data_IF_308272107488
#
_entry.id   IF_308272107488
#
_cell.length_a   1.000
_cell.length_b   1.000
_cell.length_c   1.000
_cell.angle_alpha   90.00
_cell.angle_beta   90.00
_cell.angle_gamma   90.00
#
_symmetry.space_group_name_H-M   'P 1'
#
loop_
_entity.id
_entity.type
_entity.pdbx_description
1 polymer ?
#
# COMPACT_ATOMS: atom_id res chain seq x y z
N UNK A 1 -12.77 10.41 -39.13
CA UNK A 1 -13.49 8.68 -39.87
C UNK A 1 -13.85 7.91 -38.34
N UNK A 2 -14.60 7.92 -38.33
CA UNK A 2 -15.42 6.80 -37.52
C UNK A 2 -15.90 5.67 -38.12
N UNK A 3 -15.60 4.38 -38.33
CA UNK A 3 -15.25 3.36 -39.15
C UNK A 3 -15.46 2.11 -37.94
N UNK A 4 -16.78 1.44 -38.37
CA UNK A 4 -16.86 -0.03 -37.58
C UNK A 4 -15.81 -0.75 -37.21
N UNK A 5 -16.16 -1.74 -36.14
CA UNK A 5 -14.36 -2.03 -35.43
C UNK A 5 -14.05 -3.18 -36.77
N UNK A 6 -14.91 -3.64 -36.79
CA UNK A 6 -15.25 -5.01 -37.99
C UNK A 6 -14.24 -4.41 -38.97
N UNK A 7 -14.26 -3.11 -39.81
CA UNK A 7 -13.60 -2.36 -40.93
C UNK A 7 -11.97 -2.31 -40.50
N UNK A 8 -11.66 -2.12 -39.40
CA UNK A 8 -10.39 -2.42 -39.03
C UNK A 8 -9.83 -3.49 -38.90
N UNK A 9 -10.14 -4.66 -38.21
CA UNK A 9 -10.19 -6.00 -38.63
C UNK A 9 -11.26 -6.83 -38.40
N UNK A 10 -11.86 -7.49 -39.02
CA UNK A 10 -12.77 -8.92 -38.51
C UNK A 10 -12.34 -9.61 -37.40
N UNK A 11 -10.92 -9.64 -37.01
CA UNK A 11 -10.59 -10.48 -35.63
C UNK A 11 -10.77 -9.42 -34.24
N UNK A 12 -11.32 -8.20 -34.30
CA UNK A 12 -11.72 -7.56 -32.98
C UNK A 12 -13.32 -7.41 -33.27
N UNK A 13 -14.28 -7.87 -33.77
CA UNK A 13 -15.52 -8.12 -33.96
C UNK A 13 -15.91 -9.50 -32.93
N UNK A 14 -15.17 -9.83 -31.61
CA UNK A 14 -15.15 -10.75 -30.70
C UNK A 14 -16.78 -10.49 -29.58
N UNK A 15 -17.69 -11.51 -29.80
CA UNK A 15 -18.87 -11.73 -28.64
C UNK A 15 -18.33 -12.19 -27.40
N UNK A 16 -19.53 -11.38 -26.75
CA UNK A 16 -19.30 -11.55 -25.17
C UNK A 16 -19.35 -13.11 -25.04
N UNK A 17 -20.33 -13.75 -25.79
CA UNK A 17 -20.11 -15.46 -25.62
C UNK A 17 -18.33 -16.02 -26.43
N UNK A 18 -17.94 -15.40 -26.85
CA UNK A 18 -16.32 -15.83 -27.41
C UNK A 18 -15.20 -15.51 -26.30
N UNK A 19 -15.86 -14.74 -25.86
CA UNK A 19 -14.61 -14.20 -24.85
C UNK A 19 -15.27 -15.20 -23.28
N UNK A 20 -16.24 -15.71 -23.01
CA UNK A 20 -16.89 -16.69 -22.20
C UNK A 20 -16.07 -17.72 -22.25
N UNK A 21 -16.45 -18.42 -23.62
CA UNK A 21 -16.37 -19.42 -23.93
C UNK A 21 -14.49 -19.96 -24.09
N UNK A 22 -13.96 -18.96 -24.04
CA UNK A 22 -12.05 -18.76 -24.27
C UNK A 22 -11.92 -18.97 -22.78
N UNK A 23 -12.26 -18.26 -21.93
CA UNK A 23 -12.33 -18.20 -20.54
C UNK A 23 -12.40 -19.68 -19.73
N UNK A 24 -13.48 -19.82 -20.49
CA UNK A 24 -13.81 -21.28 -19.61
C UNK A 24 -13.21 -22.82 -20.45
N UNK A 25 -12.94 -22.45 -21.58
CA UNK A 25 -11.54 -23.61 -22.54
C UNK A 25 -10.35 -23.27 -21.54
N UNK A 26 -9.80 -21.81 -21.44
CA UNK A 26 -8.52 -22.01 -20.58
C UNK A 26 -8.27 -22.46 -19.14
N UNK A 27 -9.34 -21.83 -18.35
CA UNK A 27 -9.23 -22.07 -16.87
C UNK A 27 -9.96 -23.51 -16.51
N UNK A 28 -10.71 -24.53 -17.94
CA UNK A 28 -11.52 -25.96 -17.45
C UNK A 28 -12.89 -25.54 -16.48
N UNK A 29 -13.63 -24.40 -16.75
CA UNK A 29 -14.81 -23.76 -16.26
C UNK A 29 -16.22 -23.93 -16.86
N UNK A 30 -17.07 -23.52 -16.58
CA UNK A 30 -18.31 -23.06 -16.64
C UNK A 30 -18.97 -22.09 -16.97
N UNK A 31 -18.34 -20.92 -17.12
CA UNK A 31 -18.95 -19.68 -16.73
C UNK A 31 -19.87 -19.33 -17.08
N UNK A 32 -21.34 -18.90 -16.94
CA UNK A 32 -22.21 -18.46 -18.15
C UNK A 32 -22.68 -16.94 -18.41
N UNK A 33 -22.00 -15.98 -17.95
CA UNK A 33 -22.25 -14.42 -17.49
C UNK A 33 -20.63 -13.95 -17.35
N UNK A 34 -20.39 -12.54 -18.14
CA UNK A 34 -19.34 -11.77 -18.52
C UNK A 34 -19.20 -11.19 -16.65
N UNK A 35 -20.05 -11.10 -15.74
CA UNK A 35 -19.71 -10.94 -14.41
C UNK A 35 -19.19 -12.16 -13.32
N UNK A 36 -19.20 -13.35 -13.78
CA UNK A 36 -18.83 -14.40 -13.52
C UNK A 36 -17.32 -14.65 -13.95
N UNK A 37 -17.34 -14.47 -15.12
CA UNK A 37 -15.93 -14.60 -16.26
C UNK A 37 -14.85 -13.75 -15.22
N UNK A 38 -15.73 -12.76 -15.03
CA UNK A 38 -14.43 -11.30 -14.57
C UNK A 38 -14.40 -11.96 -12.69
N UNK A 39 -15.08 -12.39 -11.97
CA UNK A 39 -14.89 -12.47 -11.07
C UNK A 39 -14.16 -13.68 -10.86
N UNK A 40 -14.22 -14.55 -11.65
CA UNK A 40 -13.31 -15.36 -11.95
C UNK A 40 -11.54 -15.55 -12.25
N UNK A 41 -11.47 -14.30 -13.32
CA UNK A 41 -10.48 -14.02 -13.79
C UNK A 41 -9.51 -13.32 -12.44
N UNK A 42 -10.29 -12.46 -11.76
CA UNK A 42 -9.83 -11.66 -10.44
C UNK A 42 -9.71 -12.95 -9.24
N UNK A 43 -10.08 -14.08 -9.26
CA UNK A 43 -10.04 -14.94 -8.37
C UNK A 43 -8.63 -16.07 -8.92
N UNK A 44 -8.21 -15.95 -10.09
CA UNK A 44 -7.02 -16.62 -10.62
C UNK A 44 -5.74 -15.53 -10.36
N UNK A 45 -6.17 -14.46 -10.58
CA UNK A 45 -5.13 -13.15 -10.54
C UNK A 45 -4.58 -13.13 -9.14
N UNK A 46 -5.37 -13.15 -8.22
CA UNK A 46 -5.05 -13.54 -6.49
C UNK A 46 -4.27 -14.84 -6.09
N UNK A 47 -4.93 -15.80 -7.00
CA UNK A 47 -4.51 -17.35 -6.75
C UNK A 47 -2.82 -17.29 -7.29
N UNK A 48 -2.43 -16.64 -8.56
CA UNK A 48 -1.49 -16.16 -9.38
C UNK A 48 -0.28 -15.10 -8.50
N UNK A 49 -0.90 -14.45 -7.54
CA UNK A 49 -0.29 -13.56 -6.65
C UNK A 49 0.34 -14.59 -5.44
N UNK A 50 -0.93 -15.05 -4.82
CA UNK A 50 -0.90 -15.62 -3.50
C UNK A 50 1.03 -16.61 -4.10
N UNK A 51 0.60 -17.47 -5.28
CA UNK A 51 1.94 -18.34 -5.86
C UNK A 51 3.08 -17.66 -5.67
N UNK A 52 3.23 -16.32 -6.63
CA UNK A 52 4.45 -15.48 -6.76
C UNK A 52 5.09 -15.21 -5.36
N UNK A 53 4.25 -14.49 -3.93
CA UNK A 53 4.33 -14.49 -3.21
C UNK A 53 5.26 -15.75 -2.12
N UNK A 54 4.62 -16.72 -2.56
CA UNK A 54 5.04 -18.04 -1.72
C UNK A 54 6.17 -18.60 -2.24
N UNK A 55 6.83 -18.13 -3.70
CA UNK A 55 8.29 -18.79 -4.00
C UNK A 55 8.96 -17.82 -4.14
N UNK A 56 8.46 -16.34 -4.32
CA UNK A 56 9.71 -15.42 -4.80
C UNK A 56 9.93 -14.83 -3.34
N UNK A 57 8.75 -14.03 -2.53
CA UNK A 57 8.51 -12.98 -1.21
C UNK A 57 7.87 -13.77 0.05
N UNK A 58 8.75 -14.69 0.28
CA UNK A 58 8.87 -15.37 1.47
C UNK A 58 9.72 -14.64 2.73
N UNK A 59 9.08 -14.49 4.21
CA UNK A 59 9.59 -13.87 5.36
C UNK A 59 10.65 -13.68 5.27
N UNK A 60 12.07 -14.85 4.67
CA UNK A 60 13.31 -14.55 4.58
C UNK A 60 13.95 -13.73 3.71
N UNK A 61 13.30 -13.60 2.18
CA UNK A 61 13.31 -12.40 1.21
C UNK A 61 12.94 -11.46 1.31
N UNK A 62 12.08 -11.39 1.82
CA UNK A 62 10.96 -10.06 2.46
C UNK A 62 12.24 -9.03 3.02
N UNK A 63 12.57 -9.86 4.35
CA UNK A 63 13.48 -9.52 5.40
C UNK A 63 14.93 -9.04 4.75
N UNK A 64 15.51 -9.62 3.89
CA UNK A 64 16.58 -9.84 2.96
C UNK A 64 16.29 -8.37 2.09
N UNK A 65 15.37 -8.63 1.51
CA UNK A 65 15.46 -7.39 0.47
C UNK A 65 15.28 -6.03 1.44
N UNK A 66 14.32 -5.73 2.45
CA UNK A 66 14.54 -4.72 3.12
C UNK A 66 16.08 -4.21 3.65
N UNK A 67 17.25 -5.07 3.62
CA UNK A 67 18.29 -5.25 3.71
C UNK A 67 18.96 -4.15 2.86
N UNK A 68 18.65 -5.39 1.90
CA UNK A 68 19.32 -4.31 0.49
C UNK A 68 18.96 -2.90 -0.25
N UNK A 69 17.87 -2.39 0.75
CA UNK A 69 16.94 -0.86 0.99
C UNK A 69 18.02 0.14 1.26
N UNK A 70 17.87 -1.05 2.69
CA UNK A 70 19.13 0.07 3.84
C UNK A 70 20.44 0.06 3.61
N UNK A 71 21.08 -0.77 2.70
CA UNK A 71 22.47 -0.82 2.05
C UNK A 71 22.50 -0.41 0.44
N UNK A 72 21.18 0.08 -0.36
CA UNK A 72 21.27 0.86 -1.22
C UNK A 72 21.68 -0.10 -2.62
N UNK A 73 22.05 -1.97 -2.43
CA UNK A 73 22.02 -2.52 -3.38
C UNK A 73 20.97 -2.87 -4.66
N UNK A 74 20.86 -1.71 -5.54
CA UNK A 74 19.90 -1.54 -6.20
C UNK A 74 20.25 -2.42 -7.15
N UNK A 75 21.21 -3.16 -7.66
CA UNK A 75 21.61 -4.30 -8.54
C UNK A 75 20.98 -5.77 -8.02
N UNK A 76 21.34 -6.01 -6.51
CA UNK A 76 20.66 -7.46 -6.30
C UNK A 76 19.26 -7.23 -5.94
N UNK A 77 18.53 -5.88 -6.15
CA UNK A 77 17.23 -5.49 -5.48
C UNK A 77 16.85 -5.98 -7.44
N UNK A 78 16.99 -5.50 -8.31
CA UNK A 78 16.82 -5.52 -9.63
C UNK A 78 16.53 -7.24 -9.84
N UNK A 79 17.91 -7.78 -9.52
CA UNK A 79 18.25 -9.01 -9.77
C UNK A 79 16.96 -10.05 -8.85
N UNK A 80 16.32 -9.71 -7.61
CA UNK A 80 15.81 -10.67 -6.63
C UNK A 80 14.23 -10.22 -7.24
N UNK A 81 13.84 -8.82 -7.63
CA UNK A 81 12.64 -8.68 -7.87
C UNK A 81 12.09 -8.58 -9.46
N UNK A 82 12.58 -7.24 -10.49
CA UNK A 82 12.74 -6.99 -11.31
C UNK A 82 13.54 -5.48 -11.85
N UNK A 83 14.15 -5.73 -12.84
CA UNK A 83 14.60 -4.37 -13.36
C UNK A 83 13.04 -3.58 -14.58
N UNK A 84 12.57 -4.03 -14.74
CA UNK A 84 11.24 -3.36 -15.34
C UNK A 84 10.93 -1.89 -14.66
N UNK A 85 11.23 -2.17 -13.23
CA UNK A 85 10.67 -1.16 -12.36
C UNK A 85 12.13 -0.45 -11.26
N UNK A 86 11.99 1.20 -11.05
CA UNK A 86 12.91 1.83 -10.49
C UNK A 86 12.69 1.56 -8.71
N UNK A 87 13.48 1.34 -8.06
CA UNK A 87 13.96 0.80 -6.97
C UNK A 87 13.09 1.59 -6.02
N UNK A 88 12.30 2.98 -6.02
CA UNK A 88 11.27 3.27 -5.56
C UNK A 88 9.92 2.54 -5.45
N UNK A 89 9.73 2.48 -6.87
CA UNK A 89 8.32 1.70 -7.47
C UNK A 89 8.48 0.23 -6.76
N UNK A 90 9.78 -0.40 -6.69
CA UNK A 90 9.81 -1.57 -6.00
C UNK A 90 9.79 -1.64 -4.23
N UNK A 91 10.51 -0.56 -3.94
CA UNK A 91 9.78 -0.41 -2.61
C UNK A 91 8.57 -0.50 -2.25
N UNK A 92 7.88 0.61 -2.82
CA UNK A 92 6.46 0.42 -2.93
C UNK A 92 5.63 -1.17 -2.98
N UNK A 93 6.17 -1.82 -3.95
CA UNK A 93 5.69 -2.75 -4.30
C UNK A 93 5.79 -3.67 -2.81
N UNK A 94 7.19 -4.10 -2.53
CA UNK A 94 7.73 -4.72 -0.97
C UNK A 94 6.67 -5.08 -0.22
N UNK A 95 6.31 -2.99 0.15
CA UNK A 95 5.47 -2.38 1.21
C UNK A 95 4.47 -3.53 0.95
N UNK A 96 3.64 -3.27 -0.31
CA UNK A 96 2.57 -3.60 0.01
C UNK A 96 2.37 -5.10 -0.02
N UNK A 97 3.08 -6.05 -0.69
CA UNK A 97 3.28 -7.20 -0.26
C UNK A 97 3.49 -7.29 1.41
N UNK A 98 4.57 -6.92 2.16
CA UNK A 98 4.13 -7.25 3.19
C UNK A 98 3.22 -6.78 4.07
N UNK A 99 2.03 -5.68 3.71
CA UNK A 99 0.76 -5.70 4.33
C UNK A 99 -0.10 -6.23 4.12
N UNK A 100 -0.14 -6.88 3.41
CA UNK A 100 -0.89 -7.89 2.32
C UNK A 100 -0.74 -9.03 2.92
N UNK A 101 0.65 -9.77 3.73
CA UNK A 101 0.72 -10.51 3.94
C UNK A 101 0.48 -10.21 5.63
N UNK A 102 0.95 -9.00 6.26
CA UNK A 102 0.42 -8.74 7.38
C UNK A 102 -1.30 -8.38 7.44
N UNK A 103 -1.97 -8.30 6.86
CA UNK A 103 -3.43 -8.31 6.94
C UNK A 103 -3.90 -9.97 6.14
N UNK A 104 -3.10 -10.34 6.75
CA UNK A 104 -3.13 -11.69 6.55
C UNK A 104 -4.04 -12.71 5.32
N UNK A 105 -3.85 -11.73 4.16
CA UNK A 105 -3.95 -11.47 2.71
C UNK A 105 -5.43 -11.15 2.39
N UNK A 106 -6.11 -10.41 3.25
CA UNK A 106 -7.31 -10.03 3.24
C UNK A 106 -7.19 -8.58 2.67
N UNK A 107 -8.34 -8.17 1.71
CA UNK A 107 -8.52 -6.97 0.90
C UNK A 107 -7.55 -6.79 -0.48
N UNK A 108 -8.40 -6.06 -1.38
CA UNK A 108 -7.89 -6.02 -2.62
C UNK A 108 -6.42 -5.47 -2.92
N UNK A 109 -5.03 -5.88 -2.08
CA UNK A 109 -3.74 -5.38 -2.46
C UNK A 109 -4.08 -5.65 -3.99
N UNK A 110 -4.28 -5.49 -5.28
CA UNK A 110 -3.87 -5.36 -6.33
C UNK A 110 -4.83 -4.45 -7.03
N UNK A 111 -5.72 -3.87 -6.24
CA UNK A 111 -6.57 -2.60 -6.58
C UNK A 111 -6.26 -1.74 -5.66
N UNK A 112 -5.42 -1.65 -4.25
CA UNK A 112 -5.17 -0.76 -3.25
C UNK A 112 -3.61 -0.36 -3.69
N UNK A 113 -2.55 -0.90 -4.47
CA UNK A 113 -1.64 -0.28 -4.96
C UNK A 113 -1.77 0.06 -5.87
N UNK A 114 -0.87 1.60 -5.86
CA UNK A 114 -1.14 2.62 -7.08
C UNK A 114 0.08 2.20 -8.02
N UNK A 115 0.48 1.19 -8.26
CA UNK A 115 1.03 0.21 -9.04
C UNK A 115 0.87 -0.22 -10.62
N UNK A 116 1.25 0.10 -11.71
CA UNK A 116 1.31 -0.82 -12.98
C UNK A 116 1.94 -2.25 -12.60
N UNK A 117 1.59 -3.24 -12.88
CA UNK A 117 1.86 -4.69 -12.88
C UNK A 117 2.35 -4.96 -14.07
N UNK A 118 3.61 -6.10 -14.31
CA UNK A 118 3.42 -6.53 -15.35
C UNK A 118 2.83 -7.94 -15.25
N UNK A 119 2.61 -8.60 -16.36
CA UNK A 119 1.58 -9.90 -16.87
C UNK A 119 2.08 -10.95 -15.53
N UNK A 120 3.23 -10.66 -15.16
CA UNK A 120 3.67 -11.56 -13.88
C UNK A 120 3.29 -11.36 -12.59
N UNK A 121 2.44 -10.13 -12.41
CA UNK A 121 2.75 -9.44 -11.19
C UNK A 121 3.40 -8.79 -10.78
N UNK A 122 4.86 -8.52 -11.45
CA UNK A 122 5.75 -7.90 -10.69
C UNK A 122 5.32 -6.42 -11.04
N UNK A 123 6.47 -5.37 -10.02
CA UNK A 123 6.11 -3.82 -10.37
C UNK A 123 6.60 -3.40 -11.40
N UNK A 124 6.22 -2.64 -12.18
CA UNK A 124 6.44 -1.90 -13.46
C UNK A 124 6.81 -0.48 -13.37
N UNK A 125 5.63 0.49 -12.93
CA UNK A 125 5.72 1.89 -12.86
C UNK A 125 4.94 2.32 -11.32
N UNK A 126 5.36 3.34 -10.97
CA UNK A 126 4.18 4.38 -10.31
C UNK A 126 3.13 4.86 -11.01
N UNK A 127 1.92 5.17 -10.55
CA UNK A 127 1.08 5.74 -10.92
C UNK A 127 1.13 7.33 -11.14
N UNK A 128 0.29 8.10 -11.96
CA UNK A 128 0.57 9.45 -11.66
C UNK A 128 0.18 10.10 -10.23
N UNK A 129 1.12 10.61 -9.99
CA UNK A 129 1.00 11.17 -8.50
C UNK A 129 -0.28 12.01 -8.30
N UNK A 130 -0.28 12.16 -6.41
CA UNK A 130 -1.65 12.83 -6.01
C UNK A 130 -2.40 12.05 -5.24
N UNK A 131 -2.29 10.77 -5.01
CA UNK A 131 -2.79 9.94 -3.71
C UNK A 131 -1.82 9.08 -3.69
N UNK A 132 -1.66 8.59 -1.95
CA UNK A 132 -1.32 7.91 -1.32
C UNK A 132 -0.69 6.81 -2.49
N UNK A 133 0.85 6.37 -1.92
CA UNK A 133 1.52 4.78 -2.65
C UNK A 133 0.32 3.72 -2.64
N UNK A 134 -0.51 3.67 -1.43
CA UNK A 134 -1.06 2.21 -1.31
C UNK A 134 -2.17 2.76 -0.54
N UNK A 135 -3.84 2.18 -0.76
CA UNK A 135 -4.87 2.70 -0.34
C UNK A 135 -5.11 1.21 0.51
N UNK A 136 -4.97 0.80 1.64
CA UNK A 136 -5.75 -0.01 2.02
C UNK A 136 -7.24 0.00 2.85
N UNK A 137 -8.12 -0.78 2.55
CA UNK A 137 -9.75 -0.77 2.96
C UNK A 137 -9.45 -1.82 3.92
N UNK A 138 -10.14 -1.55 5.09
CA UNK A 138 -10.58 -2.59 6.41
C UNK A 138 -11.86 -2.19 6.52
N UNK A 139 -12.72 -3.32 6.69
CA UNK A 139 -14.12 -3.39 6.84
C UNK A 139 -13.68 -3.05 8.48
N UNK A 140 -15.30 -3.35 9.22
CA UNK A 140 -14.79 -2.83 10.69
C UNK A 140 -14.65 -4.15 11.14
N UNK A 141 -13.65 -4.26 11.99
CA UNK A 141 -13.50 -5.67 13.12
C UNK A 141 -13.85 -5.37 14.47
N UNK A 142 -15.23 -6.16 14.94
CA UNK A 142 -15.41 -5.47 16.37
C UNK A 142 -14.59 -6.08 17.26
N UNK A 143 -14.55 -4.99 18.63
CA UNK A 143 -13.79 -4.88 19.41
C UNK A 143 -12.11 -4.61 19.09
N UNK A 144 -11.72 -4.31 17.99
CA UNK A 144 -9.86 -4.61 17.00
C UNK A 144 -9.90 -3.34 16.73
N UNK A 145 -11.06 -3.05 15.44
CA UNK A 145 -11.04 -1.50 14.93
C UNK A 145 -12.15 -1.23 13.98
N UNK A 146 -12.47 0.23 13.99
CA UNK A 146 -13.64 0.14 13.00
C UNK A 146 -13.28 0.20 11.87
N UNK A 147 -14.39 0.03 10.78
CA UNK A 147 -14.30 0.73 9.27
C UNK A 147 -13.42 1.65 9.06
N UNK A 148 -12.34 1.71 8.10
CA UNK A 148 -11.18 2.77 7.80
C UNK A 148 -10.24 2.15 6.99
N UNK A 149 -9.61 3.53 6.29
CA UNK A 149 -8.47 3.20 5.15
C UNK A 149 -7.30 3.34 5.94
N UNK A 150 -6.16 2.57 5.42
CA UNK A 150 -5.05 2.58 5.73
C UNK A 150 -4.26 3.13 4.66
N UNK A 151 -3.79 4.46 4.62
CA UNK A 151 -2.88 5.01 3.40
C UNK A 151 -1.32 4.48 3.97
N UNK A 152 -0.80 3.75 3.51
CA UNK A 152 0.57 3.44 3.36
C UNK A 152 1.83 4.40 2.45
N UNK A 153 2.81 5.11 2.54
CA UNK A 153 3.27 6.18 1.93
C UNK A 153 5.22 5.53 2.14
N UNK A 154 5.68 5.18 1.38
CA UNK A 154 6.92 4.65 1.13
C UNK A 154 7.90 5.65 0.42
N UNK A 155 8.81 5.93 1.28
CA UNK A 155 10.39 6.87 0.72
C UNK A 155 11.98 6.30 1.54
N UNK A 156 12.78 5.71 -0.10
CA UNK A 156 13.73 5.54 0.36
C UNK A 156 14.79 7.06 0.20
N UNK A 157 13.74 8.26 0.12
CA UNK A 157 14.53 10.02 0.63
C UNK A 157 15.88 9.40 1.84
N UNK A 158 16.93 10.43 1.52
CA UNK A 158 17.66 10.41 2.62
C UNK A 158 17.29 11.66 3.41
N UNK A 159 17.58 11.71 5.24
CA UNK A 159 17.21 12.27 5.86
C UNK A 159 17.16 14.12 5.50
N UNK A 160 18.47 14.16 4.90
CA UNK A 160 18.06 15.66 3.98
C UNK A 160 17.29 16.25 3.53
N UNK A 161 16.55 15.42 2.29
CA UNK A 161 15.30 15.44 1.30
C UNK A 161 14.21 15.00 1.64
N UNK A 162 14.12 14.16 2.77
CA UNK A 162 12.72 13.62 3.11
C UNK A 162 12.22 14.78 4.03
N UNK A 163 12.40 15.90 4.41
CA UNK A 163 11.19 16.70 4.78
C UNK A 163 10.80 17.47 3.43
N UNK A 164 11.42 17.96 2.05
CA UNK A 164 11.09 18.22 1.47
C UNK A 164 9.73 17.70 0.60
N UNK A 165 10.30 16.25 0.17
CA UNK A 165 10.02 15.29 -0.53
C UNK A 165 8.36 14.27 0.27
N UNK A 166 8.05 14.45 1.68
CA UNK A 166 7.24 13.91 1.73
C UNK A 166 6.48 14.52 3.02
N UNK A 167 6.67 15.72 3.57
CA UNK A 167 6.39 16.27 4.77
C UNK A 167 4.80 17.01 4.07
N UNK A 168 4.74 17.17 3.08
CA UNK A 168 3.42 17.96 2.03
C UNK A 168 3.13 16.53 1.64
N UNK A 169 3.50 16.15 0.94
CA UNK A 169 2.68 14.63 -0.08
C UNK A 169 2.00 13.76 1.27
N UNK A 170 2.26 14.06 1.75
CA UNK A 170 1.77 13.04 2.97
C UNK A 170 0.80 13.46 3.80
N UNK A 171 1.21 14.42 4.36
CA UNK A 171 -0.22 15.55 4.95
C UNK A 171 -1.01 15.28 3.92
N UNK A 172 -0.72 16.19 3.01
CA UNK A 172 -1.78 16.35 1.41
C UNK A 172 -2.68 15.10 1.32
N UNK A 173 -2.03 13.96 0.93
CA UNK A 173 -3.09 12.78 0.88
C UNK A 173 -3.71 12.71 1.75
N UNK A 174 -3.55 12.46 3.31
CA UNK A 174 -3.93 11.91 4.04
C UNK A 174 -5.41 13.38 4.23
N UNK A 175 -5.19 14.01 4.36
CA UNK A 175 -5.85 15.63 4.35
C UNK A 175 -6.97 15.39 3.21
N UNK A 176 -6.33 15.22 2.26
CA UNK A 176 -7.70 15.13 1.18
C UNK A 176 -8.95 13.63 1.01
N UNK A 177 -7.90 13.02 2.04
CA UNK A 177 -8.81 11.35 2.08
C UNK A 177 -9.33 11.48 2.73
N UNK A 178 -9.50 12.40 4.29
CA UNK A 178 -9.67 12.51 5.50
C UNK A 178 -11.41 13.51 4.79
N UNK A 179 -11.10 14.29 4.13
CA UNK A 179 -11.70 15.50 3.46
C UNK A 179 -12.75 14.55 2.63
N UNK A 180 -12.14 13.92 1.99
CA UNK A 180 -13.42 13.42 0.80
C UNK A 180 -14.48 12.18 1.21
N UNK A 181 -13.72 11.28 2.28
CA UNK A 181 -14.44 10.30 2.94
C UNK A 181 -15.20 10.45 3.93
N UNK A 182 -14.81 11.63 4.45
CA UNK A 182 -15.39 11.92 6.03
C UNK A 182 -15.21 11.10 7.32
N UNK A 183 -14.40 9.80 7.11
CA UNK A 183 -14.02 8.60 7.61
C UNK A 183 -12.90 8.93 8.82
N UNK A 184 -13.01 9.67 10.18
CA UNK A 184 -11.88 10.30 10.70
C UNK A 184 -11.59 8.87 11.19
N UNK A 185 -11.69 7.77 11.17
CA UNK A 185 -10.81 6.49 11.38
C UNK A 185 -9.67 6.04 10.66
N UNK A 186 -9.58 6.64 8.83
CA UNK A 186 -8.68 6.99 8.55
C UNK A 186 -7.16 6.93 8.84
N UNK A 187 -6.36 6.88 8.47
CA UNK A 187 -4.94 6.96 9.12
C UNK A 187 -3.74 6.74 7.84
N UNK A 188 -2.56 7.30 8.03
CA UNK A 188 -1.21 7.02 7.08
C UNK A 188 -0.33 6.34 8.17
N UNK A 189 0.65 5.18 7.57
CA UNK A 189 1.79 4.79 7.91
C UNK A 189 2.44 5.29 6.69
N UNK A 190 3.72 6.04 7.49
CA UNK A 190 4.98 6.05 6.61
C UNK A 190 6.02 5.54 6.97
N UNK A 191 6.51 4.80 5.63
CA UNK A 191 7.50 4.07 5.78
C UNK A 191 8.85 4.62 5.31
N UNK A 192 9.74 3.93 6.28
CA UNK A 192 11.42 4.75 5.32
C UNK A 192 12.53 3.44 5.67
N UNK A 193 13.51 3.05 5.52
CA UNK A 193 14.90 3.13 5.86
C UNK A 193 15.48 4.11 6.97
N UNK A 194 15.67 5.04 6.71
CA UNK A 194 15.84 6.04 8.35
C UNK A 194 14.75 6.93 8.18
N UNK A 195 13.82 7.40 9.39
CA UNK A 195 13.05 8.77 9.77
C UNK A 195 13.83 9.74 10.17
N UNK A 196 13.78 11.03 9.90
CA UNK A 196 14.14 12.28 10.57
C UNK A 196 13.61 12.40 11.33
N UNK A 197 14.16 12.64 12.70
CA UNK A 197 13.38 13.22 13.72
C UNK A 197 12.69 14.51 13.57
N UNK A 198 13.13 15.35 13.24
CA UNK A 198 11.79 16.50 12.91
C UNK A 198 10.88 16.24 12.02
N UNK A 199 11.02 15.26 10.29
CA UNK A 199 9.76 14.93 9.93
C UNK A 199 8.86 14.01 11.06
N UNK A 200 9.33 13.21 11.99
CA UNK A 200 8.61 12.60 12.73
C UNK A 200 8.23 13.57 13.77
N UNK A 201 8.85 14.57 13.93
CA UNK A 201 7.74 15.34 14.91
C UNK A 201 6.59 16.38 14.14
N UNK A 202 6.99 16.93 12.91
CA UNK A 202 5.87 17.61 12.01
C UNK A 202 4.68 16.44 12.09
N UNK A 203 5.16 15.25 11.77
CA UNK A 203 3.88 14.22 11.50
C UNK A 203 3.05 14.13 12.54
N UNK A 204 3.98 13.93 13.89
CA UNK A 204 3.01 14.13 15.31
C UNK A 204 2.54 15.09 15.47
N UNK A 205 3.04 16.12 15.29
CA UNK A 205 2.38 17.54 15.47
C UNK A 205 1.13 17.41 14.81
N UNK A 206 0.87 16.83 13.54
CA UNK A 206 -0.67 16.87 12.50
C UNK A 206 -1.70 16.24 13.33
N UNK A 207 -1.63 15.54 14.39
CA UNK A 207 -2.56 15.06 15.19
C UNK A 207 -3.61 16.32 15.99
N UNK A 208 -2.75 17.77 16.21
CA UNK A 208 -3.48 18.90 16.40
C UNK A 208 -3.49 19.54 15.49
N UNK A 209 -3.38 20.00 14.02
CA UNK A 209 -3.29 20.82 13.27
C UNK A 209 -4.24 20.31 12.71
N UNK A 210 -4.84 21.25 12.03
CA UNK A 210 -6.32 21.51 11.19
C UNK A 210 -5.83 21.52 10.11
N UNK A 211 -6.65 20.09 9.07
CA UNK A 211 -6.71 20.53 7.61
C UNK A 211 -7.67 21.18 6.83
N UNK A 212 -7.69 22.22 6.34
CA UNK A 212 -8.69 23.03 5.35
C UNK A 212 -8.73 22.33 3.66
N UNK A 213 -9.65 22.14 3.37
CA UNK A 213 -10.38 21.93 1.93
C UNK A 213 -10.00 23.36 1.58
N UNK A 214 -9.15 23.46 0.13
CA UNK A 214 -8.52 24.79 -0.31
C UNK A 214 -9.89 25.23 -1.32
N UNK A 215 -10.72 24.68 -1.26
CA UNK A 215 -12.01 25.53 -2.44
C UNK A 215 -13.34 25.78 -1.32
N UNK A 216 -13.27 25.20 0.05
CA UNK A 216 -14.42 25.47 0.97
C UNK A 216 -13.48 25.78 2.40
N UNK A 217 -13.32 26.78 2.58
CA UNK A 217 -12.73 27.07 4.06
C UNK A 217 -13.69 26.12 4.86
N UNK A 218 -15.14 26.13 4.96
CA UNK A 218 -15.97 26.02 6.21
C UNK A 218 -15.77 24.11 6.29
N UNK A 219 -14.80 23.62 5.48
CA UNK A 219 -14.89 22.38 5.76
C UNK A 219 -13.21 22.02 6.13
N UNK A 220 -12.92 21.07 7.28
CA UNK A 220 -11.93 20.82 7.58
C UNK A 220 -11.52 19.55 8.53
N UNK A 221 -10.79 19.40 8.54
CA UNK A 221 -10.04 18.02 9.63
C UNK A 221 -9.43 18.34 10.91
N UNK A 222 -9.93 18.02 11.75
CA UNK A 222 -8.99 18.07 12.82
C UNK A 222 -8.29 17.13 13.31
N UNK A 223 -7.13 17.65 13.16
CA UNK A 223 -6.23 16.47 13.12
C UNK A 223 -5.57 15.78 12.20
N UNK A 224 -4.74 14.85 12.22
CA UNK A 224 -4.60 13.49 11.53
C UNK A 224 -3.82 12.39 11.73
N UNK A 225 -3.72 11.13 12.02
CA UNK A 225 -3.13 10.31 12.35
C UNK A 225 -2.17 9.81 11.42
N UNK A 226 -0.70 10.24 11.57
CA UNK A 226 0.70 9.49 10.76
C UNK A 226 1.42 8.97 11.76
N UNK A 227 1.57 7.37 11.37
CA UNK A 227 2.40 6.60 12.42
C UNK A 227 3.62 5.99 11.12
N UNK A 228 5.20 6.85 12.10
CA UNK A 228 5.89 6.43 11.34
C UNK A 228 6.53 4.96 11.75
N UNK A 229 7.28 4.09 10.31
CA UNK A 229 7.19 2.69 10.86
C UNK A 229 8.65 2.68 9.88
N UNK A 230 10.34 2.18 10.40
CA UNK A 230 10.93 1.97 9.49
C UNK A 230 11.04 0.20 9.41
N UNK A 231 12.44 0.03 8.27
CA UNK A 231 12.26 -1.24 7.69
C UNK A 231 13.28 -1.91 8.49
N UNK A 232 13.32 -1.50 10.03
CA UNK A 232 13.47 -1.86 11.10
C UNK A 232 12.29 -2.68 11.59
N UNK A 233 11.06 -1.92 11.82
CA UNK A 233 10.40 -2.68 12.53
C UNK A 233 9.45 -3.06 11.44
N UNK A 234 9.33 -2.96 10.32
CA UNK A 234 8.60 -3.73 8.96
C UNK A 234 9.38 -5.25 8.99
N UNK A 235 11.04 -5.38 9.38
CA UNK A 235 11.47 -6.76 9.35
C UNK A 235 11.17 -7.78 10.97
N UNK A 236 10.77 -6.94 11.60
CA UNK A 236 10.07 -7.31 13.33
C UNK A 236 8.67 -7.65 12.91
N UNK A 237 8.17 -7.13 12.44
CA UNK A 237 6.46 -6.97 11.99
C UNK A 237 6.49 -8.28 11.10
N UNK A 238 7.63 -9.03 10.19
CA UNK A 238 7.89 -10.16 9.43
C UNK A 238 7.99 -11.12 10.20
N UNK A 239 9.12 -11.26 11.16
CA UNK A 239 10.11 -12.19 11.47
C UNK A 239 8.96 -12.47 13.09
N UNK A 240 8.20 -11.77 13.57
CA UNK A 240 7.37 -12.38 14.10
C UNK A 240 5.50 -12.41 14.38
N UNK A 241 5.99 -12.42 12.73
CA UNK A 241 4.35 -13.04 12.32
C UNK A 241 3.20 -11.70 12.77
N UNK A 242 3.34 -10.81 13.36
CA UNK A 242 2.26 -9.68 13.69
C UNK A 242 1.45 -9.79 12.20
N UNK A 243 -0.13 -9.78 13.27
CA UNK A 243 -1.13 -9.42 12.02
C UNK A 243 -1.69 -7.94 12.34
N UNK A 244 -2.07 -7.85 11.21
CA UNK A 244 -2.61 -6.10 11.16
C UNK A 244 -3.42 -6.00 12.79
N UNK A 245 -4.67 -6.53 12.94
CA UNK A 245 -5.39 -7.17 14.16
C UNK A 245 -4.15 -6.58 15.37
N UNK A 246 -3.08 -6.63 15.54
CA UNK A 246 -2.25 -7.15 16.49
C UNK A 246 -1.65 -5.18 16.72
N UNK A 247 -1.25 -4.97 15.06
CA UNK A 247 -0.61 -3.55 14.77
C UNK A 247 -1.47 -2.24 15.09
N UNK A 248 -2.82 -3.02 14.59
CA UNK A 248 -4.08 -1.40 14.72
C UNK A 248 -3.87 -0.91 16.52
N UNK A 249 -3.77 -1.70 17.71
CA UNK A 249 -4.07 -1.18 18.49
C UNK A 249 -2.66 -0.11 19.47
N UNK A 250 -1.23 -1.01 18.74
CA UNK A 250 -0.36 -0.34 19.13
C UNK A 250 -0.17 1.21 18.33
N UNK A 251 -0.87 1.17 17.34
CA UNK A 251 -0.63 2.49 16.69
C UNK A 251 -1.73 3.29 17.33
N UNK A 252 -3.20 2.90 17.54
CA UNK A 252 -3.81 3.47 18.30
C UNK A 252 -3.15 4.05 19.65
N UNK A 253 -3.02 3.35 20.19
CA UNK A 253 -1.75 3.88 21.79
C UNK A 253 -0.96 4.83 21.36
N UNK A 254 -0.24 4.39 20.41
CA UNK A 254 0.77 5.76 20.03
C UNK A 254 0.67 6.86 19.56
N UNK A 255 -0.76 6.99 18.95
CA UNK A 255 -1.45 8.33 18.55
C UNK A 255 -1.78 8.95 19.73
N UNK A 256 -3.03 8.15 20.60
CA UNK A 256 -2.95 8.77 21.74
C UNK A 256 -1.93 9.24 22.89
N UNK A 257 -0.86 8.83 22.63
CA UNK A 257 0.25 8.98 23.87
C UNK A 257 0.83 9.99 23.98
N UNK A 258 1.26 10.97 25.23
CA UNK A 258 1.69 12.24 25.15
C UNK A 258 2.89 12.31 25.56
N UNK A 259 3.53 10.96 25.04
CA UNK A 259 5.46 11.32 25.07
C UNK A 259 5.48 11.83 24.47
N UNK A 260 6.95 12.69 24.65
CA UNK A 260 7.47 13.18 23.68
C UNK A 260 8.53 12.11 23.09
N UNK A 261 9.22 13.16 21.63
CA UNK A 261 10.11 12.31 20.82
C UNK A 261 11.38 12.84 21.58
N UNK A 262 12.49 11.87 21.67
CA UNK A 262 12.27 10.24 20.50
C UNK A 262 11.56 9.28 21.63
N UNK A 263 11.82 9.52 23.12
CA UNK A 263 10.53 8.15 23.56
C UNK A 263 9.23 7.58 23.02
N UNK A 264 8.67 9.02 22.51
CA UNK A 264 7.51 8.41 21.82
C UNK A 264 7.62 7.42 20.69
N UNK A 265 8.53 7.79 19.98
CA UNK A 265 8.87 6.64 18.85
C UNK A 265 9.39 5.07 19.30
N UNK A 266 10.65 5.37 20.25
CA UNK A 266 10.76 3.90 21.10
C UNK A 266 10.23 3.51 21.41
N UNK A 267 9.30 4.14 22.35
CA UNK A 267 9.00 3.16 23.55
C UNK A 267 7.00 2.87 23.01
N UNK A 268 6.62 3.94 21.85
CA UNK A 268 5.03 3.19 22.03
C UNK A 268 5.12 2.67 20.39
N UNK A 269 5.98 2.77 20.05
CA UNK A 269 6.19 2.19 18.50
C UNK A 269 7.18 0.69 18.24
N UNK A 270 8.72 1.38 18.48
CA UNK A 270 9.46 -0.02 18.33
C UNK A 270 9.58 -0.84 19.25
N UNK A 271 9.27 -0.47 20.36
CA UNK A 271 9.59 -1.77 21.86
C UNK A 271 8.63 -2.52 21.40
N UNK A 272 7.55 -1.90 21.18
CA UNK A 272 6.28 -2.83 20.96
C UNK A 272 5.73 -3.48 19.84
N UNK A 273 6.27 -2.85 18.58
CA UNK A 273 6.60 -4.03 17.59
C UNK A 273 8.12 -4.64 17.79
N UNK A 274 7.68 -5.83 18.48
CA UNK A 274 9.13 -6.76 18.48
C UNK A 274 8.89 -8.33 18.49
#
# INVERSE_FOLDING_TARGET
>A
LNCPIEEISPFLAVSEQDIIDGINSELGTDVKTMDEARKLLDRERYRRLDRLIDQKFKDGDLIRLLGLFEARDNDEINRLVTDNADIPTIFEYILGIIWYKTSEREGKILDYMKLSLEADLLPKTHAAGGEADIVYEYEEKPGIYPAHTLLLEATLANSTNQRTMEMEPVSRHLGQHLLRTGNGNSYCVFSSNKLNINVMADFRCRKHMQYFDTTDYGRWVEGMKIIPVETTELKRIISSHLTYKELYPIFEAAYQSDKKLPEWYREEIADRIS
#
